data_IF_699428839164
#
_entry.id   IF_699428839164
#
_cell.length_a   1.000
_cell.length_b   1.000
_cell.length_c   1.000
_cell.angle_alpha   90.00
_cell.angle_beta   90.00
_cell.angle_gamma   90.00
#
_symmetry.space_group_name_H-M   'P 1'
#
loop_
_entity.id
_entity.type
_entity.pdbx_description
1 polymer ?
#
# COMPACT_ATOMS: atom_id res chain seq x y z
N UNK A 1 -32.53 -10.17 -10.13
CA UNK A 1 -33.61 -9.14 -9.05
C UNK A 1 -34.40 -8.24 -10.33
N UNK A 2 -33.20 -7.41 -10.93
CA UNK A 2 -33.66 -6.11 -11.92
C UNK A 2 -34.62 -6.50 -13.16
N UNK A 3 -34.44 -7.45 -13.82
CA UNK A 3 -34.88 -8.29 -15.28
C UNK A 3 -35.53 -8.69 -14.68
N UNK A 4 -35.22 -10.00 -13.44
CA UNK A 4 -36.57 -11.43 -13.51
C UNK A 4 -37.31 -10.88 -12.25
N UNK A 5 -37.30 -9.51 -11.57
CA UNK A 5 -38.53 -9.57 -10.44
C UNK A 5 -39.00 -8.16 -11.06
N UNK A 6 -38.35 -7.21 -10.86
CA UNK A 6 -38.88 -5.35 -11.10
C UNK A 6 -39.62 -5.79 -12.55
N UNK A 7 -38.80 -5.73 -13.44
CA UNK A 7 -39.16 -5.77 -15.41
C UNK A 7 -39.84 -7.05 -15.69
N UNK A 8 -40.45 -8.08 -14.78
CA UNK A 8 -41.21 -9.21 -15.36
C UNK A 8 -42.44 -8.59 -15.68
N UNK A 9 -42.75 -8.85 -16.84
CA UNK A 9 -44.39 -8.76 -17.23
C UNK A 9 -45.19 -9.74 -16.81
N UNK A 10 -44.91 -11.06 -15.70
CA UNK A 10 -45.59 -12.38 -15.86
C UNK A 10 -46.04 -12.30 -14.56
N UNK A 11 -45.13 -11.66 -13.44
CA UNK A 11 -45.38 -11.75 -11.86
C UNK A 11 -46.31 -10.39 -11.86
N UNK A 12 -47.20 -10.79 -10.90
CA UNK A 12 -48.17 -9.83 -10.18
C UNK A 12 -47.42 -8.62 -9.29
N UNK A 13 -48.14 -7.65 -9.07
CA UNK A 13 -47.31 -7.06 -8.28
C UNK A 13 -47.20 -7.23 -6.54
N UNK A 14 -47.90 -8.25 -5.99
CA UNK A 14 -47.47 -8.68 -4.47
C UNK A 14 -46.66 -9.95 -4.84
N UNK A 15 -46.51 -10.50 -5.64
CA UNK A 15 -45.25 -11.45 -6.46
C UNK A 15 -44.18 -11.12 -6.07
N UNK A 16 -44.30 -9.71 -6.86
CA UNK A 16 -42.68 -9.00 -7.08
C UNK A 16 -42.51 -8.48 -5.50
N UNK A 17 -42.87 -7.61 -4.98
CA UNK A 17 -42.82 -7.78 -3.43
C UNK A 17 -42.14 -9.03 -2.61
N UNK A 18 -42.77 -9.81 -2.43
CA UNK A 18 -42.30 -11.06 -1.86
C UNK A 18 -41.25 -11.37 -2.13
N UNK A 19 -41.06 -11.90 -3.17
CA UNK A 19 -39.72 -12.09 -4.13
C UNK A 19 -38.46 -11.38 -4.10
N UNK A 20 -38.79 -9.90 -4.00
CA UNK A 20 -37.71 -8.94 -3.79
C UNK A 20 -37.52 -8.90 -1.99
N UNK A 21 -38.11 -8.62 -1.19
CA UNK A 21 -37.59 -9.29 0.44
C UNK A 21 -37.22 -10.12 0.26
N UNK A 22 -37.47 -11.54 0.01
CA UNK A 22 -36.54 -12.48 0.09
C UNK A 22 -35.22 -12.66 -0.17
N UNK A 23 -35.17 -11.81 -1.63
CA UNK A 23 -34.00 -11.86 -1.71
C UNK A 23 -33.37 -10.13 -1.27
N UNK A 24 -33.54 -9.42 -0.78
CA UNK A 24 -33.12 -8.16 0.52
C UNK A 24 -32.93 -9.29 1.62
N UNK A 25 -33.68 -9.57 2.11
CA UNK A 25 -33.43 -10.65 3.64
C UNK A 25 -32.18 -11.50 3.27
N UNK A 26 -32.07 -12.36 2.25
CA UNK A 26 -30.84 -12.82 2.03
C UNK A 26 -29.53 -11.82 2.07
N UNK A 27 -29.88 -11.06 1.13
CA UNK A 27 -28.81 -10.06 1.00
C UNK A 27 -28.43 -8.97 2.15
N UNK A 28 -29.34 -9.34 3.22
CA UNK A 28 -29.07 -8.66 4.77
C UNK A 28 -28.07 -9.77 5.13
N UNK A 29 -28.83 -11.23 5.19
CA UNK A 29 -27.78 -12.09 6.09
C UNK A 29 -26.51 -12.25 5.59
N UNK A 30 -26.42 -12.02 4.15
CA UNK A 30 -25.41 -12.24 3.78
C UNK A 30 -24.07 -11.20 3.90
N UNK A 31 -24.61 -9.59 3.90
CA UNK A 31 -23.92 -8.49 3.73
C UNK A 31 -23.56 -8.16 5.51
N UNK A 32 -24.72 -8.41 6.82
CA UNK A 32 -24.69 -8.25 7.93
C UNK A 32 -24.07 -9.28 9.23
N UNK A 33 -24.52 -9.88 8.73
CA UNK A 33 -23.99 -11.33 9.55
C UNK A 33 -22.92 -12.29 9.05
N UNK A 34 -22.89 -12.20 7.62
CA UNK A 34 -21.53 -13.32 7.64
C UNK A 34 -20.26 -12.31 6.94
N UNK A 35 -20.91 -11.40 6.35
CA UNK A 35 -19.34 -10.64 6.03
C UNK A 35 -18.21 -9.90 6.98
N UNK A 36 -19.15 -9.23 7.76
CA UNK A 36 -18.21 -8.91 9.34
C UNK A 36 -17.39 -10.04 9.92
N UNK A 37 -18.02 -11.30 10.36
CA UNK A 37 -17.12 -12.01 10.90
C UNK A 37 -16.24 -12.13 9.92
N UNK A 38 -16.44 -13.01 8.35
CA UNK A 38 -15.33 -13.41 7.58
C UNK A 38 -13.89 -12.25 8.06
N UNK A 39 -14.35 -11.07 7.42
CA UNK A 39 -12.77 -9.82 7.34
C UNK A 39 -12.77 -9.53 8.80
N UNK A 40 -13.39 -9.54 10.00
CA UNK A 40 -13.15 -9.73 11.16
C UNK A 40 -11.69 -10.67 11.20
N UNK A 41 -11.97 -12.14 10.96
CA UNK A 41 -11.19 -12.94 10.85
C UNK A 41 -10.59 -13.37 9.95
N UNK A 42 -10.10 -12.40 9.02
CA UNK A 42 -9.43 -12.79 7.66
C UNK A 42 -8.30 -11.03 8.50
N UNK A 43 -8.47 -10.49 8.89
CA UNK A 43 -7.99 -9.28 9.68
C UNK A 43 -7.29 -9.64 10.75
N UNK A 44 -7.76 -10.07 11.53
CA UNK A 44 -7.24 -11.11 12.87
C UNK A 44 -6.29 -11.93 12.48
N UNK A 45 -6.32 -12.90 11.84
CA UNK A 45 -5.14 -13.85 11.00
C UNK A 45 -4.39 -13.02 10.43
N UNK A 46 -4.34 -12.35 9.72
CA UNK A 46 -3.65 -11.11 8.80
C UNK A 46 -2.65 -11.16 10.00
N UNK A 47 -3.08 -9.89 11.41
CA UNK A 47 -2.35 -9.37 11.92
C UNK A 47 -1.56 -10.27 12.60
N UNK A 48 -1.79 -11.22 12.87
CA UNK A 48 -1.66 -12.49 14.04
C UNK A 48 -0.26 -13.22 13.09
N UNK A 49 -0.70 -13.83 11.80
CA UNK A 49 0.19 -13.94 11.05
C UNK A 49 1.51 -12.98 11.38
N UNK A 50 1.38 -11.86 10.81
CA UNK A 50 1.91 -10.53 10.69
C UNK A 50 2.97 -10.27 12.18
N UNK A 51 2.71 -10.50 13.19
CA UNK A 51 2.89 -10.14 14.59
C UNK A 51 4.10 -11.13 14.78
N UNK A 52 3.48 -12.78 14.30
CA UNK A 52 4.35 -14.17 14.51
C UNK A 52 5.32 -13.97 14.21
N UNK A 53 5.37 -13.48 12.47
CA UNK A 53 6.87 -13.09 11.93
C UNK A 53 7.93 -12.45 12.55
N UNK A 54 7.30 -10.95 12.88
CA UNK A 54 7.40 -10.37 13.53
C UNK A 54 8.73 -10.83 14.80
N UNK A 55 8.02 -11.59 15.10
CA UNK A 55 8.86 -12.16 16.88
C UNK A 55 9.70 -12.87 16.48
N UNK A 56 9.21 -14.14 15.31
CA UNK A 56 10.39 -15.11 15.03
C UNK A 56 11.68 -14.24 14.55
N UNK A 57 11.46 -13.55 13.67
CA UNK A 57 12.45 -12.80 12.67
C UNK A 57 13.24 -11.69 13.73
N UNK A 58 12.65 -11.32 14.85
CA UNK A 58 13.57 -10.56 16.02
C UNK A 58 13.91 -11.46 17.19
N UNK A 59 13.54 -12.81 17.16
CA UNK A 59 14.64 -13.78 18.06
C UNK A 59 15.24 -14.10 17.63
N UNK A 60 15.05 -14.08 16.15
CA UNK A 60 16.20 -15.40 15.40
C UNK A 60 17.52 -13.86 15.30
N UNK A 61 17.19 -12.53 14.83
CA UNK A 61 18.33 -11.16 14.55
C UNK A 61 19.15 -11.46 16.03
N UNK A 62 18.52 -11.28 17.26
CA UNK A 62 18.65 -11.22 18.40
C UNK A 62 19.99 -12.10 18.79
N UNK A 63 19.46 -13.55 18.29
CA UNK A 63 20.30 -14.84 19.23
C UNK A 63 21.70 -14.88 17.89
N UNK A 64 21.50 -14.08 16.45
CA UNK A 64 22.37 -14.06 15.52
C UNK A 64 23.36 -12.68 16.39
N UNK A 65 22.86 -11.81 17.17
CA UNK A 65 23.60 -10.30 17.17
C UNK A 65 24.24 -11.15 18.39
N UNK A 66 23.81 -11.88 18.87
CA UNK A 66 24.99 -12.50 20.76
C UNK A 66 26.04 -13.44 20.22
N UNK A 67 26.24 -13.84 18.85
CA UNK A 67 26.87 -14.36 18.16
C UNK A 67 28.49 -13.48 17.83
N UNK A 68 28.01 -12.38 17.44
CA UNK A 68 28.91 -12.02 16.98
C UNK A 68 30.24 -10.85 17.06
N UNK A 69 30.89 -11.27 16.66
CA UNK A 69 32.80 -10.68 17.73
C UNK A 69 32.64 -8.96 18.17
N UNK A 70 32.98 -9.08 19.37
CA UNK A 70 33.39 -7.80 19.48
C UNK A 70 33.87 -6.68 18.73
N UNK A 71 34.67 -7.05 17.83
CA UNK A 71 34.92 -6.45 16.58
C UNK A 71 33.63 -5.75 15.93
N UNK A 72 32.69 -6.04 15.56
CA UNK A 72 31.73 -5.96 15.00
C UNK A 72 30.98 -4.90 15.78
N UNK A 73 30.94 -4.86 17.16
CA UNK A 73 30.29 -3.54 17.65
C UNK A 73 31.25 -2.79 17.69
N UNK A 74 32.47 -2.58 17.76
CA UNK A 74 33.28 -1.52 18.07
C UNK A 74 33.32 -0.82 16.53
N UNK A 75 33.13 -1.43 15.41
CA UNK A 75 33.06 -0.74 14.36
C UNK A 75 31.75 -0.17 13.61
N UNK A 76 30.30 -1.29 14.47
CA UNK A 76 29.23 -0.40 14.33
C UNK A 76 28.43 0.39 15.31
N UNK A 77 27.52 1.33 14.84
CA UNK A 77 27.07 2.23 15.81
C UNK A 77 25.97 1.55 16.84
N UNK A 78 25.64 1.40 17.92
CA UNK A 78 24.88 0.78 18.39
C UNK A 78 23.23 1.24 18.29
N UNK A 79 22.84 2.19 17.67
CA UNK A 79 21.63 2.98 17.14
C UNK A 79 21.80 2.37 15.96
N UNK A 80 22.65 2.10 15.13
CA UNK A 80 22.09 1.21 13.72
C UNK A 80 21.44 -0.17 13.80
N UNK A 81 22.08 -0.36 14.34
CA UNK A 81 21.79 -2.60 15.03
C UNK A 81 20.67 -2.30 15.66
N UNK A 82 20.11 -1.37 17.07
CA UNK A 82 18.83 -1.64 17.54
C UNK A 82 17.54 -0.78 16.11
N UNK A 83 18.47 -0.07 15.33
CA UNK A 83 17.22 0.48 14.16
C UNK A 83 16.94 -0.68 13.49
N UNK A 84 18.08 -1.33 12.74
CA UNK A 84 17.63 -3.02 12.09
C UNK A 84 16.81 -3.74 12.70
N UNK A 85 16.88 -3.72 13.78
CA UNK A 85 16.33 -4.74 14.71
C UNK A 85 14.70 -4.72 14.96
N UNK A 86 14.22 -3.05 15.24
CA UNK A 86 13.11 -2.60 15.48
C UNK A 86 12.41 -1.89 14.11
N UNK A 87 13.25 -1.21 13.84
CA UNK A 87 12.42 -0.54 12.39
C UNK A 87 12.19 -0.79 11.12
N UNK A 88 13.01 -1.99 10.93
CA UNK A 88 13.78 -2.62 9.45
C UNK A 88 12.97 -3.75 9.84
N UNK A 89 13.21 -4.23 10.90
CA UNK A 89 11.91 -5.89 11.00
C UNK A 89 10.34 -5.40 11.24
N UNK A 90 10.05 -3.58 11.76
CA UNK A 90 8.45 -3.68 11.63
C UNK A 90 8.28 -3.47 9.90
N UNK A 91 8.76 -3.07 9.59
CA UNK A 91 8.75 -2.20 7.97
C UNK A 91 8.27 -3.59 6.94
N UNK A 92 8.91 -5.09 7.66
CA UNK A 92 8.69 -6.26 6.91
C UNK A 92 7.16 -6.97 7.34
N UNK A 93 6.49 -5.92 8.38
CA UNK A 93 5.17 -6.39 8.28
C UNK A 93 4.24 -5.49 7.46
N UNK A 94 5.03 -4.36 6.40
CA UNK A 94 4.35 -3.53 5.85
C UNK A 94 4.66 -4.63 4.78
N UNK A 95 5.55 -5.33 4.45
CA UNK A 95 5.71 -6.26 3.42
C UNK A 95 4.61 -7.47 3.16
N UNK A 96 4.38 -8.15 4.22
CA UNK A 96 3.43 -9.11 4.35
C UNK A 96 1.93 -8.68 4.12
N UNK A 97 1.81 -7.83 4.98
CA UNK A 97 0.33 -7.20 4.86
C UNK A 97 0.14 -6.65 3.66
N UNK A 98 0.55 -5.73 2.49
CA UNK A 98 1.02 -4.81 1.86
C UNK A 98 1.09 -6.20 0.55
N UNK A 99 2.34 -6.81 0.77
CA UNK A 99 2.47 -6.94 -0.54
C UNK A 99 1.89 -8.79 -0.87
N UNK A 100 1.65 -9.40 0.16
CA UNK A 100 1.29 -10.79 0.40
C UNK A 100 -0.53 -10.63 0.47
N UNK A 101 -1.13 -10.27 1.07
CA UNK A 101 -2.21 -10.34 1.51
C UNK A 101 -2.96 -9.12 0.91
N UNK A 102 -3.07 -8.12 0.39
CA UNK A 102 -3.55 -6.65 -0.14
C UNK A 102 -3.35 -6.78 -1.84
N UNK A 103 -2.11 -6.79 -2.11
CA UNK A 103 -1.53 -7.03 -3.72
C UNK A 103 -2.65 -8.00 -4.47
N UNK A 104 -2.51 -9.24 -3.57
CA UNK A 104 -2.89 -10.76 -4.19
C UNK A 104 -4.76 -10.41 -4.30
N UNK A 105 -5.29 -10.08 -3.09
CA UNK A 105 -6.40 -9.57 -2.48
C UNK A 105 -7.33 -9.08 -4.09
N UNK A 106 -6.32 -7.93 -4.35
CA UNK A 106 -6.43 -6.80 -5.16
C UNK A 106 -6.52 -7.10 -6.69
N UNK A 107 -5.64 -8.38 -7.17
CA UNK A 107 -5.12 -8.35 -8.09
C UNK A 107 -6.16 -9.75 -8.35
N UNK A 108 -6.61 -10.52 -7.40
CA UNK A 108 -7.56 -11.44 -7.52
C UNK A 108 -9.29 -11.07 -7.87
N UNK A 109 -9.41 -9.95 -7.13
CA UNK A 109 -10.55 -8.99 -7.17
C UNK A 109 -11.03 -8.32 -8.89
N UNK A 110 -9.37 -7.99 -9.47
CA UNK A 110 -9.25 -7.17 -10.69
C UNK A 110 -9.96 -8.69 -12.03
N UNK A 111 -9.54 -9.79 -11.79
CA UNK A 111 -9.42 -10.92 -12.16
C UNK A 111 -10.75 -11.31 -12.42
N UNK A 112 -11.10 -11.70 -11.00
CA UNK A 112 -12.59 -12.20 -11.08
C UNK A 112 -13.94 -11.03 -11.45
N UNK A 113 -13.57 -9.83 -11.48
CA UNK A 113 -14.18 -8.52 -11.80
C UNK A 113 -14.45 -8.97 -13.59
N UNK A 114 -12.81 -8.83 -14.33
CA UNK A 114 -12.80 -9.04 -15.64
C UNK A 114 -13.45 -10.39 -16.31
N UNK A 115 -13.66 -11.72 -15.46
CA UNK A 115 -14.05 -12.54 -15.88
C UNK A 115 -15.46 -12.91 -15.48
N UNK A 116 -16.42 -11.97 -14.72
CA UNK A 116 -17.61 -11.76 -14.67
C UNK A 116 -18.15 -10.63 -15.61
N UNK A 117 -17.33 -9.64 -15.75
CA UNK A 117 -17.65 -8.56 -16.91
C UNK A 117 -17.77 -9.50 -19.05
N UNK A 118 -17.30 -10.23 -18.93
CA UNK A 118 -16.61 -10.94 -20.02
C UNK A 118 -17.61 -11.35 -20.46
N UNK A 119 -18.12 -12.57 -19.19
CA UNK A 119 -19.64 -13.05 -19.40
C UNK A 119 -20.81 -12.75 -19.56
N UNK A 120 -21.07 -11.76 -18.77
CA UNK A 120 -22.22 -10.42 -18.53
C UNK A 120 -22.31 -9.87 -20.26
N UNK A 121 -21.09 -9.60 -20.52
CA UNK A 121 -20.72 -8.68 -22.23
C UNK A 121 -19.61 -7.99 -22.31
N UNK A 122 -19.05 -8.54 -23.36
CA UNK A 122 -18.02 -8.68 -24.04
C UNK A 122 -17.61 -7.16 -24.65
N UNK A 123 -18.50 -6.82 -24.80
CA UNK A 123 -18.37 -5.25 -26.22
C UNK A 123 -18.19 -4.29 -24.90
N UNK A 124 -19.85 -3.96 -23.81
CA UNK A 124 -19.13 -3.53 -22.67
C UNK A 124 -17.44 -3.90 -21.39
N UNK A 125 -17.17 -5.00 -21.75
CA UNK A 125 -16.24 -4.93 -21.13
C UNK A 125 -14.73 -4.96 -21.69
N UNK A 126 -14.79 -4.71 -23.26
CA UNK A 126 -13.86 -3.78 -23.80
C UNK A 126 -13.49 -2.73 -23.41
N UNK A 127 -14.89 -1.93 -24.05
CA UNK A 127 -15.37 -0.86 -23.51
C UNK A 127 -14.41 0.06 -22.15
N UNK A 128 -14.45 -0.69 -21.15
CA UNK A 128 -14.16 -0.74 -19.51
C UNK A 128 -12.44 -1.11 -19.93
N UNK A 129 -12.18 -1.80 -20.27
CA UNK A 129 -10.36 -2.16 -20.34
C UNK A 129 -10.28 -0.73 -20.90
N UNK A 130 -10.48 -0.23 -22.15
CA UNK A 130 -9.55 0.47 -23.26
C UNK A 130 -9.01 1.55 -22.23
N UNK A 131 -9.68 1.76 -21.04
CA UNK A 131 -9.05 3.07 -20.11
C UNK A 131 -8.15 2.65 -19.25
N UNK A 132 -7.84 1.12 -19.17
CA UNK A 132 -7.08 0.49 -18.27
C UNK A 132 -5.10 1.39 -19.15
N UNK A 133 -4.70 0.95 -20.11
CA UNK A 133 -3.73 1.85 -20.91
C UNK A 133 -3.46 2.89 -20.39
N UNK A 134 -4.27 4.03 -20.74
CA UNK A 134 -4.07 5.03 -20.22
C UNK A 134 -3.95 5.65 -18.85
N UNK A 135 -4.26 4.91 -17.92
CA UNK A 135 -4.42 4.37 -16.33
C UNK A 135 -2.70 4.37 -16.41
N UNK A 136 -2.59 3.27 -17.17
CA UNK A 136 -0.98 2.55 -16.94
C UNK A 136 0.28 3.56 -17.35
N UNK A 137 0.04 4.13 -18.32
CA UNK A 137 0.69 5.46 -18.56
C UNK A 137 0.95 6.60 -18.04
N UNK A 138 -0.39 6.74 -17.61
CA UNK A 138 -0.16 8.39 -16.92
C UNK A 138 0.70 7.64 -15.42
N UNK A 139 0.21 6.48 -14.87
CA UNK A 139 0.73 5.99 -13.40
C UNK A 139 2.19 5.73 -13.54
N UNK A 140 2.79 5.23 -14.70
CA UNK A 140 3.96 5.10 -14.69
C UNK A 140 5.16 6.65 -15.51
N UNK A 141 4.57 7.45 -15.84
CA UNK A 141 4.39 8.46 -15.96
C UNK A 141 4.83 9.28 -14.73
N UNK A 142 4.04 9.66 -13.56
CA UNK A 142 4.25 10.01 -12.56
C UNK A 142 5.52 9.71 -11.62
N UNK A 143 5.03 8.52 -11.38
CA UNK A 143 5.76 7.05 -10.55
C UNK A 143 7.34 7.98 -10.56
N UNK A 144 7.80 7.93 -11.89
CA UNK A 144 9.26 8.18 -12.00
C UNK A 144 9.52 9.79 -11.68
N UNK A 145 8.81 10.90 -11.73
CA UNK A 145 8.59 11.98 -11.62
C UNK A 145 8.36 12.08 -9.73
N UNK A 146 7.92 11.73 -9.23
CA UNK A 146 7.59 11.82 -8.00
C UNK A 146 8.37 10.72 -7.11
N UNK A 147 9.50 9.89 -7.91
CA UNK A 147 10.35 8.94 -6.78
C UNK A 147 11.89 10.06 -6.92
N UNK A 148 11.44 10.68 -7.94
CA UNK A 148 13.04 11.77 -8.21
C UNK A 148 12.63 13.29 -6.64
N UNK A 149 11.59 13.69 -7.10
CA UNK A 149 10.76 14.65 -6.13
C UNK A 149 11.01 14.08 -4.56
N UNK A 150 10.44 12.79 -4.45
CA UNK A 150 10.79 12.34 -2.95
C UNK A 150 11.99 12.45 -2.41
N UNK A 151 12.89 12.03 -3.31
CA UNK A 151 14.51 11.86 -3.34
C UNK A 151 14.94 13.33 -3.10
N UNK A 152 14.60 14.46 -3.90
CA UNK A 152 14.75 15.83 -3.36
C UNK A 152 15.05 16.06 -2.02
N UNK A 153 13.25 15.67 -1.77
CA UNK A 153 12.96 15.87 -0.34
C UNK A 153 13.52 15.52 0.79
N UNK A 154 13.38 14.35 0.49
CA UNK A 154 14.23 13.58 1.81
C UNK A 154 15.96 13.90 2.10
N UNK A 155 16.35 14.59 0.80
CA UNK A 155 18.05 14.84 0.93
C UNK A 155 17.39 16.32 2.03
N UNK A 156 17.23 17.02 1.22
CA UNK A 156 16.52 18.37 2.25
C UNK A 156 16.15 18.03 3.61
N UNK A 157 15.65 16.87 3.65
CA UNK A 157 14.71 16.84 5.18
C UNK A 157 16.37 16.09 6.14
N UNK A 158 17.17 15.32 4.97
CA UNK A 158 18.24 15.05 6.20
C UNK A 158 19.59 15.77 5.75
N UNK A 159 19.69 17.06 4.87
CA UNK A 159 20.20 18.34 5.76
C UNK A 159 19.80 19.12 7.18
N UNK A 160 18.74 19.22 7.33
CA UNK A 160 17.71 19.87 8.59
C UNK A 160 17.91 19.15 9.44
N UNK A 161 17.87 17.63 9.83
CA UNK A 161 18.29 16.96 10.47
C UNK A 161 19.87 17.01 11.29
N UNK A 162 20.63 17.21 9.73
CA UNK A 162 22.19 16.96 10.40
C UNK A 162 22.39 18.31 11.25
N UNK A 163 22.02 19.13 10.38
CA UNK A 163 22.16 20.64 11.25
C UNK A 163 21.75 20.47 12.19
N UNK A 164 20.26 20.11 12.63
CA UNK A 164 20.21 19.78 14.07
C UNK A 164 20.86 18.92 15.39
N UNK A 165 21.26 18.06 14.64
CA UNK A 165 21.85 16.96 15.11
C UNK A 165 23.13 17.97 15.87
N UNK A 166 24.05 18.28 14.74
CA UNK A 166 25.27 19.26 15.13
C UNK A 166 24.76 20.44 16.10
N UNK A 167 24.04 21.19 16.06
CA UNK A 167 23.37 22.57 16.55
C UNK A 167 23.12 22.13 18.28
N UNK A 168 22.15 20.93 18.23
CA UNK A 168 21.93 20.58 19.75
C UNK A 168 23.04 19.89 20.55
N UNK A 169 23.64 19.19 19.83
CA UNK A 169 24.76 18.63 20.55
C UNK A 169 26.17 19.89 21.15
N UNK A 170 25.91 20.79 20.22
CA UNK A 170 27.24 22.04 20.41
C UNK A 170 26.13 23.39 20.94
N UNK A 171 25.27 23.13 22.00
CA UNK A 171 24.24 24.51 22.69
C UNK A 171 25.38 25.10 23.68
N UNK A 172 25.64 23.95 23.82
CA UNK A 172 26.91 24.90 24.82
C UNK A 172 27.69 26.54 24.80
N UNK A 173 28.41 25.89 23.25
CA UNK A 173 29.40 26.71 22.20
C UNK A 173 28.18 28.05 22.21
N UNK A 174 27.05 27.95 21.67
CA UNK A 174 25.82 28.77 20.97
C UNK A 174 25.59 29.49 21.88
N UNK A 175 25.57 28.83 23.01
CA UNK A 175 24.87 29.54 24.10
C UNK A 175 26.39 30.77 24.81
N UNK A 176 27.29 30.22 24.53
CA UNK A 176 28.43 30.85 25.54
C UNK A 176 28.76 32.15 24.62
N UNK A 177 28.34 31.82 23.41
CA UNK A 177 28.99 32.69 22.11
C UNK A 177 27.98 33.89 21.57
N UNK A 178 26.35 33.68 22.30
CA UNK A 178 25.07 34.26 22.00
C UNK A 178 24.99 34.69 20.80
N UNK A 179 24.77 32.91 20.19
CA UNK A 179 24.45 32.81 18.76
C UNK A 179 23.23 32.59 17.94
N UNK A 180 22.43 32.46 18.93
CA UNK A 180 21.21 32.17 18.55
C UNK A 180 20.59 32.73 17.69
N UNK A 181 20.46 33.98 17.35
CA UNK A 181 19.91 34.80 15.86
C UNK A 181 20.82 34.08 14.93
N UNK A 182 22.02 33.99 14.49
CA UNK A 182 22.98 33.73 13.66
C UNK A 182 22.41 32.11 13.10
N UNK A 183 21.95 31.37 14.56
CA UNK A 183 22.34 29.96 14.07
C UNK A 183 20.48 29.72 13.48
N UNK A 184 19.49 30.54 14.11
CA UNK A 184 18.29 30.96 13.64
C UNK A 184 18.18 31.14 12.46
N UNK A 185 19.16 31.99 11.51
CA UNK A 185 19.29 32.76 10.28
C UNK A 185 19.29 31.16 9.29
N UNK A 186 20.47 30.61 9.43
CA UNK A 186 20.88 29.40 9.20
C UNK A 186 20.07 28.00 9.04
N UNK A 187 19.73 27.77 9.96
CA UNK A 187 18.27 26.81 10.05
C UNK A 187 17.43 27.42 9.58
N UNK A 188 16.82 28.56 9.24
CA UNK A 188 15.66 28.99 8.51
C UNK A 188 16.16 28.99 7.06
N UNK A 189 16.83 29.24 6.46
CA UNK A 189 17.77 28.90 4.79
C UNK A 189 17.29 26.86 5.25
N UNK A 190 18.13 26.29 5.52
CA UNK A 190 18.45 24.90 5.29
C UNK A 190 16.29 24.58 5.66
N UNK A 191 15.72 24.87 6.56
CA UNK A 191 14.58 24.47 6.53
C UNK A 191 13.60 25.50 5.67
N UNK A 192 14.20 26.38 5.27
CA UNK A 192 13.16 26.77 3.60
C UNK A 192 13.48 26.09 2.32
N UNK A 193 14.73 25.83 2.10
CA UNK A 193 14.75 24.77 0.97
C UNK A 193 14.42 23.43 1.12
N UNK A 194 14.55 22.78 2.45
CA UNK A 194 13.00 21.37 2.67
C UNK A 194 11.67 21.69 2.38
N UNK A 195 10.92 23.06 2.71
CA UNK A 195 9.51 23.99 2.49
C UNK A 195 9.65 23.36 1.22
N UNK A 196 10.82 24.03 0.12
CA UNK A 196 10.22 24.11 -1.27
C UNK A 196 10.36 23.22 -1.93
N UNK A 197 11.42 22.01 -1.25
CA UNK A 197 11.58 20.75 -1.74
C UNK A 197 9.97 19.99 -1.48
N UNK A 198 9.69 19.63 -0.17
CA UNK A 198 8.20 19.65 -0.24
C UNK A 198 6.60 19.88 -0.59
N UNK A 199 6.73 21.29 -0.59
CA UNK A 199 5.70 22.09 -1.81
C UNK A 199 5.94 21.44 -3.22
N UNK A 200 7.02 21.27 -3.64
CA UNK A 200 7.16 20.84 -5.35
C UNK A 200 6.44 19.23 -5.07
N UNK A 201 7.18 18.51 -4.07
CA UNK A 201 6.50 17.31 -4.21
C UNK A 201 5.04 17.61 -3.95
N UNK A 202 4.54 17.72 -2.61
CA UNK A 202 3.18 18.26 -2.55
C UNK A 202 2.42 18.14 -3.80
N UNK A 203 2.89 19.09 -5.10
CA UNK A 203 2.50 19.48 -6.09
C UNK A 203 2.09 18.86 -7.14
N UNK A 204 3.11 17.78 -7.16
CA UNK A 204 3.33 16.89 -8.24
C UNK A 204 2.70 16.16 -8.00
N UNK A 205 2.36 15.68 -6.54
CA UNK A 205 1.50 14.55 -5.84
C UNK A 205 -0.07 14.61 -6.30
N UNK A 206 -0.48 15.86 -5.78
CA UNK A 206 -1.91 16.50 -6.27
C UNK A 206 -2.25 16.66 -7.75
N UNK A 207 -1.27 16.55 -8.34
CA UNK A 207 -1.73 16.75 -10.13
C UNK A 207 -1.43 15.19 -10.34
N UNK A 208 -0.88 14.34 -9.93
CA UNK A 208 -0.96 12.75 -9.89
C UNK A 208 -2.41 12.32 -9.73
N UNK A 209 -2.69 12.81 -8.66
CA UNK A 209 -3.63 12.18 -8.02
C UNK A 209 -5.03 12.85 -8.46
N UNK A 210 -4.86 13.88 -9.62
CA UNK A 210 -6.02 14.98 -9.82
C UNK A 210 -6.05 13.71 -11.37
N UNK A 211 -4.79 13.78 -12.50
CA UNK A 211 -5.18 12.94 -13.26
C UNK A 211 -5.26 11.60 -13.00
N UNK A 212 -5.01 11.01 -11.72
CA UNK A 212 -5.33 9.56 -11.99
C UNK A 212 -6.96 9.28 -11.56
N UNK A 213 -7.28 9.90 -10.62
CA UNK A 213 -8.55 10.11 -10.10
C UNK A 213 -9.48 10.47 -11.45
N UNK A 214 -9.35 11.30 -11.64
CA UNK A 214 -9.61 11.43 -13.53
C UNK A 214 -10.19 10.58 -13.99
N UNK A 215 -9.09 10.11 -14.79
CA UNK A 215 -9.45 8.70 -15.38
C UNK A 215 -10.65 7.38 -14.67
N UNK A 216 -9.98 7.38 -13.51
CA UNK A 216 -10.38 6.42 -12.48
C UNK A 216 -12.14 6.93 -12.77
N UNK A 217 -12.22 7.77 -12.78
CA UNK A 217 -13.92 8.90 -12.64
C UNK A 217 -14.39 8.47 -13.89
N UNK A 218 -14.27 9.24 -14.81
CA UNK A 218 -14.78 8.92 -16.21
C UNK A 218 -15.34 8.05 -17.15
N UNK A 219 -14.18 7.15 -16.44
CA UNK A 219 -14.02 5.50 -16.84
C UNK A 219 -15.07 5.33 -16.95
N UNK A 220 -15.75 4.90 -15.66
CA UNK A 220 -17.16 4.21 -15.32
C UNK A 220 -17.94 5.18 -15.93
N UNK A 221 -18.50 6.09 -16.12
CA UNK A 221 -19.04 7.23 -16.86
C UNK A 221 -19.71 6.78 -18.27
N UNK A 222 -18.50 6.56 -18.94
CA UNK A 222 -18.58 6.04 -20.09
C UNK A 222 -19.15 4.79 -20.47
N UNK A 223 -18.45 4.01 -19.78
CA UNK A 223 -19.12 3.19 -20.23
C UNK A 223 -20.49 2.89 -19.55
N UNK A 224 -20.97 3.37 -18.54
CA UNK A 224 -22.46 3.63 -18.37
C UNK A 224 -23.14 3.92 -19.46
N UNK A 225 -22.44 5.63 -19.85
CA UNK A 225 -23.17 5.92 -21.08
C UNK A 225 -23.09 4.70 -22.27
N UNK A 226 -22.30 4.40 -22.41
CA UNK A 226 -22.56 3.44 -23.36
C UNK A 226 -23.50 2.34 -23.09
N UNK A 227 -23.41 1.44 -22.11
CA UNK A 227 -24.11 0.43 -21.80
C UNK A 227 -25.87 1.49 -21.79
N UNK A 228 -25.59 2.28 -21.47
CA UNK A 228 -27.29 2.72 -21.99
C UNK A 228 -27.68 2.78 -22.80
N UNK A 229 -27.03 3.30 -23.90
CA UNK A 229 -26.83 3.33 -25.43
C UNK A 229 -27.87 1.89 -25.67
N UNK A 230 -26.64 0.65 -25.51
CA UNK A 230 -27.22 -0.68 -25.38
C UNK A 230 -28.40 -0.92 -24.84
N UNK A 231 -28.91 -0.66 -24.29
CA UNK A 231 -30.41 -0.55 -23.32
C UNK A 231 -31.07 0.27 -24.29
N UNK A 232 -31.05 1.18 -24.41
CA UNK A 232 -32.33 1.91 -25.61
C UNK A 232 -32.17 1.05 -26.80
N UNK A 233 -31.18 0.70 -27.76
CA UNK A 233 -30.89 -0.21 -28.75
C UNK A 233 -31.85 -1.81 -28.24
N UNK A 234 -31.96 -2.18 -26.95
CA UNK A 234 -32.14 -3.33 -27.28
C UNK A 234 -31.80 -4.53 -26.94
N UNK A 235 -30.40 -4.01 -26.70
CA UNK A 235 -29.00 -5.05 -26.54
C UNK A 235 -28.62 -5.65 -25.99
N UNK A 236 -29.06 -4.94 -24.45
CA UNK A 236 -28.51 -5.27 -22.93
C UNK A 236 -29.73 -4.63 -22.20
N UNK A 237 -29.92 -5.83 -21.35
CA UNK A 237 -30.81 -5.34 -19.89
C UNK A 237 -30.64 -4.04 -19.50
N UNK A 238 -31.37 -3.58 -18.44
CA UNK A 238 -31.54 -2.70 -17.64
C UNK A 238 -30.59 -3.49 -16.22
N UNK A 239 -30.73 -4.62 -15.88
CA UNK A 239 -30.41 -4.96 -15.14
C UNK A 239 -28.70 -5.37 -15.31
N UNK A 240 -28.16 -6.25 -16.63
CA UNK A 240 -27.12 -6.00 -16.50
C UNK A 240 -26.43 -4.47 -16.75
N UNK A 241 -27.45 -3.65 -17.44
CA UNK A 241 -26.16 -2.50 -16.92
C UNK A 241 -25.97 -2.17 -15.55
N UNK A 242 -27.06 -2.21 -14.49
CA UNK A 242 -26.33 -2.42 -12.89
C UNK A 242 -25.73 -3.18 -12.33
N UNK A 243 -25.43 -4.30 -12.98
CA UNK A 243 -24.41 -5.51 -12.45
C UNK A 243 -23.32 -5.09 -13.41
N UNK A 244 -23.09 -4.43 -14.33
CA UNK A 244 -21.98 -3.97 -15.31
C UNK A 244 -21.53 -3.20 -13.85
N UNK A 245 -21.99 -1.82 -13.58
CA UNK A 245 -21.85 -0.65 -12.99
C UNK A 245 -21.22 -1.12 -11.66
N UNK A 246 -21.73 -1.80 -11.01
CA UNK A 246 -21.17 -2.39 -9.58
C UNK A 246 -19.65 -3.57 -9.63
N UNK A 247 -19.53 -4.07 -11.06
CA UNK A 247 -17.89 -4.31 -11.47
C UNK A 247 -17.35 -3.34 -11.88
N UNK A 248 -17.55 -2.26 -12.74
CA UNK A 248 -16.57 -1.52 -13.06
C UNK A 248 -15.70 -0.48 -12.03
N UNK A 249 -16.54 -0.53 -10.69
CA UNK A 249 -16.42 -0.07 -9.43
C UNK A 249 -14.95 -1.28 -8.47
N UNK A 250 -15.53 -2.41 -8.37
CA UNK A 250 -14.58 -3.63 -8.25
C UNK A 250 -13.15 -4.01 -9.07
N UNK A 251 -13.20 -2.92 -10.56
CA UNK A 251 -12.34 -3.35 -11.42
C UNK A 251 -11.73 -1.95 -10.96
N UNK A 252 -11.48 -0.90 -11.25
CA UNK A 252 -10.86 0.03 -10.39
C UNK A 252 -10.15 0.75 -9.33
N UNK A 253 -11.14 0.46 -8.54
CA UNK A 253 -10.96 0.64 -6.85
C UNK A 253 -9.46 -0.08 -6.65
N UNK A 254 -9.50 -1.62 -6.57
CA UNK A 254 -7.94 -2.07 -6.47
C UNK A 254 -6.57 -1.25 -7.30
N UNK A 255 -6.99 -1.14 -8.57
CA UNK A 255 -6.41 -0.15 -9.48
C UNK A 255 -5.49 1.01 -8.72
N UNK A 256 -6.64 2.06 -7.98
CA UNK A 256 -6.02 2.81 -7.17
C UNK A 256 -5.20 2.70 -6.07
N UNK A 257 -5.18 1.39 -5.61
CA UNK A 257 -4.66 0.95 -3.86
C UNK A 257 -3.33 0.49 -4.97
N UNK A 258 -3.49 -0.41 -5.97
CA UNK A 258 -1.97 -1.19 -6.25
C UNK A 258 -1.08 0.08 -6.34
N UNK A 259 -1.31 1.54 -6.84
CA UNK A 259 -0.17 2.75 -7.09
C UNK A 259 0.54 3.04 -5.33
N UNK A 260 -0.24 2.69 -4.43
CA UNK A 260 -0.25 3.21 -2.97
C UNK A 260 0.74 2.10 -2.83
N UNK A 261 0.38 0.90 -2.92
CA UNK A 261 0.78 -0.32 -2.59
C UNK A 261 2.46 -0.49 -2.68
N UNK A 262 2.78 0.34 -4.18
CA UNK A 262 3.97 -0.16 -4.96
C UNK A 262 5.10 0.85 -4.06
N UNK A 263 4.97 2.02 -3.12
CA UNK A 263 5.51 2.89 -2.49
C UNK A 263 6.01 1.91 -1.17
N UNK A 264 5.00 1.68 -0.65
CA UNK A 264 4.64 0.62 0.60
C UNK A 264 6.33 -0.34 0.20
N UNK A 265 5.98 -1.23 -0.81
CA UNK A 265 6.32 -2.19 -1.16
C UNK A 265 8.47 -1.77 -1.21
N UNK A 266 8.19 -1.00 -1.90
CA UNK A 266 9.57 -0.09 -2.15
C UNK A 266 10.28 -0.12 -0.73
N UNK A 267 9.70 0.19 -0.20
CA UNK A 267 10.26 0.57 1.02
C UNK A 267 10.86 -0.44 2.05
N UNK A 268 9.54 -1.59 2.14
CA UNK A 268 9.33 -2.30 2.93
C UNK A 268 10.65 -3.60 2.31
N UNK A 269 10.82 -3.62 1.08
CA UNK A 269 12.34 -4.59 0.51
C UNK A 269 13.23 -3.61 1.16
N UNK A 270 13.59 -2.60 0.57
CA UNK A 270 14.84 -1.82 1.18
C UNK A 270 15.22 -1.85 3.15
N UNK A 271 14.35 -1.92 3.71
CA UNK A 271 14.62 -2.65 4.98
C UNK A 271 14.53 -4.11 5.46
N UNK A 272 13.79 -4.54 4.18
CA UNK A 272 14.60 -6.25 4.13
C UNK A 272 15.73 -6.71 4.12
N UNK A 273 16.50 -6.04 2.73
CA UNK A 273 17.88 -6.05 2.75
C UNK A 273 18.61 -5.85 3.48
N UNK A 274 18.17 -4.75 4.33
CA UNK A 274 19.62 -4.11 5.46
C UNK A 274 18.89 -4.97 6.74
N UNK A 275 18.19 -5.77 6.85
CA UNK A 275 17.64 -7.11 7.94
C UNK A 275 18.74 -8.27 7.58
N UNK A 276 18.38 -8.53 6.12
CA UNK A 276 19.14 -9.54 5.72
C UNK A 276 21.22 -9.59 5.47
N UNK A 277 21.38 -8.05 5.42
CA UNK A 277 22.75 -8.04 5.29
C UNK A 277 23.19 -8.24 6.86
N UNK A 278 22.31 -7.48 8.15
CA UNK A 278 22.45 -8.36 9.56
C UNK A 278 22.45 -9.46 9.71
N UNK A 279 21.72 -10.33 8.97
CA UNK A 279 21.44 -11.47 9.10
C UNK A 279 23.10 -12.60 8.81
N UNK A 280 23.34 -12.00 7.48
CA UNK A 280 24.62 -12.54 6.80
C UNK A 280 25.51 -12.62 7.33
N UNK A 281 25.67 -11.39 8.05
CA UNK A 281 27.42 -10.94 8.62
C UNK A 281 27.50 -12.30 9.60
N UNK A 282 29.37 -12.63 9.02
CA UNK A 282 29.85 -14.10 9.73
C UNK A 282 30.45 -13.86 11.00
N UNK A 283 30.25 -14.55 11.10
CA UNK A 283 30.84 -14.95 12.86
C UNK A 283 32.34 -15.33 12.76
N UNK A 284 33.27 -13.88 13.21
CA UNK A 284 34.54 -14.13 13.48
C UNK A 284 35.17 -15.63 14.07
N UNK A 285 34.36 -15.58 15.09
CA UNK A 285 34.88 -16.94 15.89
C UNK A 285 34.02 -17.95 15.96
N UNK A 286 34.58 -18.97 15.45
CA UNK A 286 33.16 -20.28 15.46
C UNK A 286 34.26 -20.98 15.90
N UNK A 287 33.24 -22.40 16.60
CA UNK A 287 33.89 -23.55 17.13
C UNK A 287 34.32 -24.53 16.04
N UNK A 288 35.76 -24.94 16.23
CA UNK A 288 35.85 -26.17 15.03
C UNK A 288 35.07 -27.11 14.88
N UNK A 289 34.99 -28.00 14.22
CA UNK A 289 34.21 -28.77 13.83
C UNK A 289 34.09 -29.97 14.92
N UNK A 290 35.17 -30.62 15.48
CA UNK A 290 35.82 -31.32 16.50
C UNK A 290 36.18 -30.55 18.13
N UNK A 291 35.70 -29.26 18.48
CA UNK A 291 35.71 -28.71 19.44
C UNK A 291 35.28 -29.98 20.74
N UNK A 292 36.31 -30.14 21.79
CA UNK A 292 35.70 -30.95 22.59
C UNK A 292 35.05 -29.87 24.29
N UNK A 293 34.06 -30.86 24.45
CA UNK A 293 33.40 -29.75 25.77
C UNK A 293 34.62 -29.60 26.71
N UNK A 294 34.77 -28.35 26.96
CA UNK A 294 35.68 -28.08 28.41
C UNK A 294 34.95 -28.52 29.71
N UNK A 295 35.61 -29.36 30.32
CA UNK A 295 35.14 -29.98 31.98
C UNK A 295 34.68 -28.73 32.90
N UNK A 296 33.19 -28.66 33.41
CA UNK A 296 33.25 -27.50 34.02
C UNK A 296 33.64 -27.64 35.06
#
# INVERSE_FOLDING_TARGET
IVDDIINSSILSSEEKMTELFWWLGLAVILFVVLRPPIEFYRQYLAQNLSNNILFDIRKELYGHLQRLSLKYYSNTRAGEVISRVINDVEQTKNFVMTGLMNVWLDLSTIIIAIVIMVNLNVKLTIVALIALPFYAISVKYFFGRLRDLTRKRSGALAGVQSYLHERVAGMSIIKSFTLEQHEQEIFDEANGEFRKAALNHSKWNAISAMVVNTITDIAPLVVIGYAAYEVINGSVTVGELVAFSAYIERLYSPLRRLVSSSTILTQSIASMDRMFELMDETYDVQDKPNAIELPK
#
